data_IF_130514184540
#
_entry.id   IF_130514184540
#
_cell.length_a   1.000
_cell.length_b   1.000
_cell.length_c   1.000
_cell.angle_alpha   90.00
_cell.angle_beta   90.00
_cell.angle_gamma   90.00
#
_symmetry.space_group_name_H-M   'P 1'
#
loop_
_entity.id
_entity.type
_entity.pdbx_description
1 polymer ?
#
# COMPACT_ATOMS: atom_id res chain seq x y z
N UNK A 1 -82.24 1.59 6.32
CA UNK A 1 -83.71 1.71 6.65
C UNK A 1 -83.31 3.00 7.51
N UNK A 2 -84.50 4.08 7.37
CA UNK A 2 -84.62 4.92 8.32
C UNK A 2 -83.75 5.75 9.61
N UNK A 3 -83.46 6.76 9.49
CA UNK A 3 -84.18 8.63 9.54
C UNK A 3 -84.24 8.53 10.83
N UNK A 4 -83.65 9.24 11.53
CA UNK A 4 -83.81 10.99 11.45
C UNK A 4 -84.88 11.63 12.89
N UNK A 5 -84.16 11.75 13.98
CA UNK A 5 -84.51 13.39 14.29
C UNK A 5 -85.52 13.85 15.33
N UNK A 6 -85.25 15.11 16.04
CA UNK A 6 -84.14 16.09 16.41
C UNK A 6 -84.93 17.14 17.28
N UNK A 7 -84.51 17.72 18.04
CA UNK A 7 -84.55 19.18 17.67
C UNK A 7 -83.59 20.44 18.30
N UNK A 8 -83.55 21.58 18.32
CA UNK A 8 -82.38 22.60 19.46
C UNK A 8 -83.49 23.53 19.64
N UNK A 9 -82.31 24.73 20.10
CA UNK A 9 -82.57 26.28 20.61
C UNK A 9 -81.74 26.57 21.74
N UNK A 10 -81.50 28.10 21.77
CA UNK A 10 -81.64 29.26 21.15
C UNK A 10 -80.69 29.93 21.50
N UNK A 11 -79.94 31.19 20.98
CA UNK A 11 -79.44 32.56 21.15
C UNK A 11 -78.95 32.83 22.38
N UNK A 12 -78.06 34.12 22.59
CA UNK A 12 -77.65 35.22 21.84
C UNK A 12 -76.70 36.12 22.34
N UNK A 13 -76.51 36.94 21.64
CA UNK A 13 -74.84 37.94 22.26
C UNK A 13 -75.62 39.34 22.71
N UNK A 14 -74.73 40.10 23.39
CA UNK A 14 -74.89 41.68 23.23
C UNK A 14 -73.65 41.62 23.99
N UNK A 15 -72.68 42.95 23.52
CA UNK A 15 -72.23 43.97 23.36
C UNK A 15 -72.35 44.76 24.67
N UNK A 16 -71.33 45.39 25.16
CA UNK A 16 -70.75 46.49 25.85
C UNK A 16 -69.49 47.33 25.21
N UNK A 17 -69.53 48.21 25.21
CA UNK A 17 -69.06 49.51 24.55
C UNK A 17 -68.50 50.88 25.48
N UNK A 18 -66.81 50.73 25.03
CA UNK A 18 -66.05 52.15 25.00
C UNK A 18 -65.89 52.67 26.61
N UNK A 19 -64.38 52.45 27.00
CA UNK A 19 -63.66 54.14 27.03
C UNK A 19 -62.15 53.77 26.55
N UNK A 20 -61.84 54.59 25.95
CA UNK A 20 -60.45 54.87 24.89
C UNK A 20 -59.54 55.68 25.99
N UNK A 21 -58.33 55.24 26.54
CA UNK A 21 -56.90 55.80 26.98
C UNK A 21 -55.89 55.44 26.24
N UNK A 22 -55.49 56.24 25.22
CA UNK A 22 -54.58 56.23 25.04
C UNK A 22 -52.96 56.19 25.72
N UNK A 23 -52.09 55.07 26.23
CA UNK A 23 -51.04 55.53 26.35
C UNK A 23 -49.82 54.69 26.04
N UNK A 24 -49.01 54.85 24.88
CA UNK A 24 -47.93 54.76 23.78
C UNK A 24 -47.07 54.14 24.81
N UNK A 25 -46.58 52.47 24.45
CA UNK A 25 -44.78 52.10 24.54
C UNK A 25 -45.08 50.68 23.43
N UNK A 26 -44.79 50.92 22.03
CA UNK A 26 -43.97 49.90 21.27
C UNK A 26 -43.98 48.16 21.28
N UNK A 27 -44.41 47.42 20.67
CA UNK A 27 -44.37 46.47 20.77
C UNK A 27 -43.71 46.10 18.50
N UNK A 28 -42.28 45.85 19.04
CA UNK A 28 -41.76 46.04 17.10
C UNK A 28 -41.92 44.46 16.52
N UNK A 29 -42.94 44.39 15.61
CA UNK A 29 -43.48 43.01 14.80
C UNK A 29 -42.01 42.81 14.19
N UNK A 30 -41.66 41.46 14.44
CA UNK A 30 -40.90 40.59 14.13
C UNK A 30 -40.64 40.07 12.74
N UNK A 31 -39.66 40.67 12.05
CA UNK A 31 -39.99 40.23 10.62
C UNK A 31 -38.51 39.01 10.04
N UNK A 32 -39.19 37.79 10.00
CA UNK A 32 -38.86 36.70 9.61
C UNK A 32 -37.59 36.30 8.72
N UNK A 33 -36.29 35.82 9.59
CA UNK A 33 -35.28 35.57 8.97
C UNK A 33 -35.35 34.02 8.80
N UNK A 34 -35.32 33.91 7.04
CA UNK A 34 -34.97 32.78 6.37
C UNK A 34 -33.58 32.11 6.17
N UNK A 35 -33.49 31.28 7.17
CA UNK A 35 -32.35 30.68 7.19
C UNK A 35 -31.80 30.00 5.67
N UNK A 36 -30.56 31.01 5.13
CA UNK A 36 -30.23 30.45 4.22
C UNK A 36 -29.01 29.61 5.09
N UNK A 37 -29.47 28.57 4.56
CA UNK A 37 -28.09 27.15 4.77
C UNK A 37 -27.09 27.86 3.78
N UNK A 38 -26.46 28.30 3.78
CA UNK A 38 -24.57 28.49 2.98
C UNK A 38 -23.95 27.09 3.19
N UNK A 39 -24.32 26.17 2.26
CA UNK A 39 -23.53 25.07 2.39
C UNK A 39 -22.13 25.90 1.96
N UNK A 40 -21.19 25.77 3.14
CA UNK A 40 -19.76 26.07 3.32
C UNK A 40 -19.34 25.25 1.71
N UNK A 41 -18.75 25.62 0.26
CA UNK A 41 -17.86 24.62 -0.06
C UNK A 41 -16.52 24.90 0.59
N UNK A 42 -16.87 22.84 1.33
CA UNK A 42 -15.73 22.81 1.76
C UNK A 42 -14.46 23.02 0.64
N UNK A 43 -13.45 23.74 0.69
CA UNK A 43 -12.18 24.11 -0.25
C UNK A 43 -11.81 22.34 -0.05
N UNK A 44 -11.65 22.42 -1.54
CA UNK A 44 -10.53 21.52 -1.81
C UNK A 44 -9.55 21.43 -1.27
N UNK A 45 -9.89 19.67 -0.26
CA UNK A 45 -8.57 19.46 0.60
C UNK A 45 -7.52 18.92 -0.92
N UNK A 46 -6.47 20.19 -0.02
CA UNK A 46 -5.05 20.25 -0.67
C UNK A 46 -4.04 18.70 -0.55
N UNK A 47 -4.36 17.96 -1.02
CA UNK A 47 -3.75 16.81 -0.79
C UNK A 47 -2.67 16.47 -1.20
N UNK A 48 -1.75 17.57 -1.61
CA UNK A 48 -0.55 17.70 -2.11
C UNK A 48 0.25 17.99 -0.93
N UNK A 49 -0.11 19.06 -0.21
CA UNK A 49 0.89 19.55 1.45
C UNK A 49 0.00 18.77 2.18
N UNK A 50 -0.86 18.00 2.39
CA UNK A 50 -1.27 16.85 3.44
C UNK A 50 0.27 16.22 4.06
N UNK A 51 0.73 15.99 4.88
CA UNK A 51 1.47 15.19 6.04
C UNK A 51 0.98 14.61 6.42
N UNK A 52 1.34 13.45 7.20
CA UNK A 52 1.23 12.07 8.06
C UNK A 52 0.97 12.75 9.16
N UNK A 53 -0.78 12.52 9.78
CA UNK A 53 -0.83 13.16 11.18
C UNK A 53 -0.14 12.41 12.63
N UNK A 54 0.13 13.86 13.25
CA UNK A 54 0.60 13.30 14.47
C UNK A 54 -0.12 11.82 15.01
N UNK A 55 1.19 11.02 15.89
CA UNK A 55 0.33 9.91 16.04
C UNK A 55 0.29 8.51 15.25
N UNK A 56 0.16 9.43 13.82
CA UNK A 56 -0.01 8.16 13.07
C UNK A 56 0.69 7.19 12.12
N UNK A 57 1.04 6.12 13.30
CA UNK A 57 1.83 5.08 13.10
C UNK A 57 3.82 5.70 13.24
N UNK A 58 4.68 4.59 13.09
CA UNK A 58 5.79 4.90 13.53
C UNK A 58 5.97 5.91 12.72
N UNK A 59 5.69 6.09 11.04
CA UNK A 59 6.38 7.60 10.55
C UNK A 59 6.27 9.01 10.98
N UNK A 60 5.16 9.01 11.98
CA UNK A 60 5.14 9.79 13.06
C UNK A 60 5.71 10.57 13.78
N UNK A 61 6.98 9.38 14.10
CA UNK A 61 7.53 9.42 14.73
C UNK A 61 8.80 10.64 14.70
N UNK A 62 9.39 11.18 16.06
CA UNK A 62 10.36 12.26 15.90
C UNK A 62 9.71 13.78 15.29
N UNK A 63 10.31 13.94 13.85
CA UNK A 63 9.50 14.95 12.78
C UNK A 63 8.51 15.16 12.31
N UNK A 64 8.24 13.61 12.39
CA UNK A 64 6.98 13.07 11.81
C UNK A 64 7.77 12.95 10.34
N UNK A 65 6.75 12.74 9.34
CA UNK A 65 6.47 13.08 7.94
C UNK A 65 5.74 13.82 7.29
N UNK A 66 6.79 14.80 6.55
CA UNK A 66 5.95 16.15 5.83
C UNK A 66 6.37 15.96 4.22
N UNK A 67 6.92 15.26 4.12
CA UNK A 67 7.36 15.02 2.50
C UNK A 67 7.70 16.45 1.97
N UNK A 68 7.29 16.54 0.95
CA UNK A 68 7.38 17.94 0.05
C UNK A 68 6.83 19.14 0.65
N UNK A 69 5.73 19.00 1.41
CA UNK A 69 5.10 20.34 2.10
C UNK A 69 5.40 21.69 2.14
N UNK A 70 6.87 21.86 1.78
CA UNK A 70 7.57 22.97 2.22
C UNK A 70 8.24 23.42 0.79
N UNK A 71 7.51 23.15 -0.63
CA UNK A 71 8.43 23.04 -1.96
C UNK A 71 8.17 24.36 -1.92
N UNK A 72 8.73 24.88 -3.16
CA UNK A 72 8.28 26.42 -3.56
C UNK A 72 7.36 25.91 -4.92
N UNK A 73 6.84 27.41 -5.54
CA UNK A 73 6.31 27.16 -6.87
C UNK A 73 7.34 26.32 -8.10
N UNK A 74 8.90 26.60 -8.00
CA UNK A 74 9.66 26.03 -9.07
C UNK A 74 9.96 24.16 -8.74
N UNK A 75 9.65 23.72 -7.34
CA UNK A 75 9.74 22.40 -7.24
C UNK A 75 8.27 21.84 -6.89
N UNK A 76 7.78 22.52 -7.45
CA UNK A 76 5.42 21.95 -7.37
C UNK A 76 5.70 21.18 -9.29
N UNK A 77 5.67 20.08 -9.76
CA UNK A 77 5.53 19.10 -10.51
C UNK A 77 4.50 18.97 -10.81
N UNK A 78 3.78 18.88 -12.20
CA UNK A 78 2.90 17.81 -12.75
C UNK A 78 3.25 17.41 -13.62
N UNK A 79 3.23 15.78 -13.82
CA UNK A 79 3.73 14.93 -14.90
C UNK A 79 3.01 14.12 -15.40
N UNK A 80 3.22 13.90 -16.36
CA UNK A 80 2.70 12.59 -17.29
C UNK A 80 3.09 11.50 -17.62
N UNK A 81 4.31 11.80 -18.18
CA UNK A 81 5.72 10.92 -19.04
C UNK A 81 6.92 10.79 -17.89
N UNK A 82 7.53 9.69 -18.62
CA UNK A 82 8.68 9.18 -17.88
C UNK A 82 9.58 10.17 -17.87
N UNK A 83 10.29 11.10 -18.88
CA UNK A 83 10.92 11.97 -18.81
C UNK A 83 10.74 13.53 -18.24
N UNK A 84 9.46 13.65 -18.01
CA UNK A 84 9.24 14.34 -16.96
C UNK A 84 9.15 14.25 -15.45
N UNK A 85 8.60 12.60 -15.55
CA UNK A 85 9.26 12.33 -14.02
C UNK A 85 10.79 12.40 -13.27
N UNK A 86 11.26 12.08 -14.68
CA UNK A 86 12.94 11.86 -14.41
C UNK A 86 13.38 13.35 -14.16
N UNK A 87 13.12 14.61 -14.74
CA UNK A 87 13.16 15.64 -14.64
C UNK A 87 12.90 16.28 -13.34
N UNK A 88 11.59 15.92 -13.25
CA UNK A 88 11.13 16.30 -11.37
C UNK A 88 12.06 16.09 -10.55
N UNK A 89 12.12 14.51 -10.34
CA UNK A 89 13.11 14.05 -9.22
C UNK A 89 14.27 14.23 -9.24
N UNK A 90 14.95 14.86 -10.51
CA UNK A 90 16.54 15.58 -10.63
C UNK A 90 17.34 14.42 -9.78
N UNK A 91 18.67 15.44 -9.03
CA UNK A 91 19.48 14.23 -8.36
C UNK A 91 18.52 13.67 -6.99
N UNK A 92 19.43 12.46 -7.20
CA UNK A 92 18.82 11.82 -5.50
C UNK A 92 19.31 12.36 -4.66
N UNK A 93 20.36 12.99 -4.69
CA UNK A 93 21.30 13.87 -3.48
C UNK A 93 20.59 15.06 -2.96
N UNK A 94 19.72 15.76 -3.98
CA UNK A 94 19.04 16.86 -3.67
C UNK A 94 18.02 16.99 -2.64
N UNK A 95 18.09 17.95 -1.53
CA UNK A 95 17.50 17.83 -0.20
C UNK A 95 15.75 18.76 -0.68
N UNK A 96 16.21 19.78 -1.82
CA UNK A 96 15.19 21.04 -1.79
C UNK A 96 13.75 19.92 -1.71
N UNK A 97 12.75 20.79 -0.76
CA UNK A 97 11.76 20.23 -0.97
C UNK A 97 10.79 20.07 -2.10
N UNK A 98 10.10 19.14 -2.38
CA UNK A 98 9.86 18.95 -3.79
C UNK A 98 8.47 18.07 -3.86
N UNK A 99 7.08 19.04 -4.49
CA UNK A 99 6.23 17.95 -4.64
C UNK A 99 5.91 17.66 -6.15
N UNK A 100 5.48 16.28 -6.67
CA UNK A 100 5.27 15.54 -7.99
C UNK A 100 4.01 14.80 -8.47
N UNK A 101 3.60 15.49 -8.86
CA UNK A 101 2.06 15.64 -8.90
C UNK A 101 2.33 14.49 -10.34
N UNK A 102 1.59 13.19 -9.98
CA UNK A 102 1.50 12.97 -11.48
C UNK A 102 0.06 12.23 -12.06
N UNK A 103 0.16 12.79 -13.05
CA UNK A 103 -1.52 12.96 -13.92
C UNK A 103 -1.38 12.10 -15.28
N UNK A 104 -2.62 11.07 -14.81
CA UNK A 104 -2.48 9.88 -15.25
C UNK A 104 -1.70 8.88 -15.59
N UNK A 105 -1.49 7.99 -16.23
CA UNK A 105 -0.28 6.77 -16.12
C UNK A 105 0.92 7.03 -16.40
N UNK A 106 1.80 6.91 -16.26
CA UNK A 106 3.15 7.22 -16.82
C UNK A 106 3.71 5.33 -16.89
N UNK A 107 3.94 5.65 -18.17
CA UNK A 107 4.45 4.27 -18.77
C UNK A 107 6.43 4.34 -18.72
N UNK A 108 7.17 3.45 -17.66
CA UNK A 108 8.06 3.88 -17.20
C UNK A 108 8.98 3.07 -18.23
N UNK A 109 8.25 1.63 -19.48
CA UNK A 109 8.64 1.70 -20.43
C UNK A 109 8.67 2.39 -21.97
N UNK A 110 9.15 3.61 -21.98
CA UNK A 110 9.57 4.64 -23.08
C UNK A 110 10.75 5.11 -22.88
N UNK A 111 11.31 5.44 -23.22
CA UNK A 111 13.00 6.13 -23.60
C UNK A 111 12.35 7.69 -23.38
N UNK A 112 13.06 8.48 -23.83
CA UNK A 112 12.94 10.42 -23.48
C UNK A 112 12.21 11.10 -23.95
N UNK A 113 12.64 10.84 -25.59
CA UNK A 113 11.53 10.92 -26.48
C UNK A 113 9.34 10.25 -26.45
N UNK A 114 9.17 9.05 -25.71
CA UNK A 114 8.50 9.06 -25.26
C UNK A 114 7.96 7.45 -26.28
N UNK A 115 9.36 7.30 -26.80
CA UNK A 115 8.63 5.45 -27.54
C UNK A 115 8.85 5.08 -26.37
N UNK A 116 8.02 3.75 -27.01
CA UNK A 116 8.06 2.55 -25.99
C UNK A 116 8.95 1.74 -26.64
N UNK A 117 9.26 1.12 -24.88
CA UNK A 117 10.88 -0.05 -25.45
C UNK A 117 10.20 -1.11 -24.67
N UNK A 118 10.90 -2.22 -25.26
CA UNK A 118 10.65 -3.50 -25.21
C UNK A 118 11.80 -4.25 -24.02
N UNK A 119 11.49 -5.53 -23.78
CA UNK A 119 12.93 -6.48 -23.41
C UNK A 119 13.66 -6.93 -24.95
N UNK A 120 12.85 -6.55 -26.07
CA UNK A 120 14.15 -7.10 -27.13
C UNK A 120 15.32 -5.88 -27.34
N UNK A 121 14.75 -4.42 -27.06
CA UNK A 121 15.22 -3.11 -27.30
C UNK A 121 16.39 -3.06 -26.27
N UNK A 122 15.95 -3.55 -24.81
CA UNK A 122 17.04 -3.73 -23.84
C UNK A 122 17.68 -4.63 -23.72
N UNK A 123 18.09 -5.82 -24.79
CA UNK A 123 18.76 -7.01 -24.88
C UNK A 123 19.26 -6.25 -26.15
N UNK A 124 19.07 -5.50 -27.02
CA UNK A 124 19.85 -5.22 -28.28
C UNK A 124 21.29 -4.83 -28.31
N UNK A 125 21.96 -5.43 -28.63
CA UNK A 125 23.31 -5.75 -28.89
C UNK A 125 24.41 -5.62 -27.31
N UNK A 126 23.85 -6.23 -26.45
CA UNK A 126 24.26 -6.94 -25.26
C UNK A 126 24.73 -8.44 -25.62
N UNK A 127 24.38 -9.20 -26.66
CA UNK A 127 25.08 -10.78 -26.65
C UNK A 127 23.89 -11.36 -26.20
N UNK A 128 22.76 -10.93 -25.52
CA UNK A 128 21.69 -11.53 -24.96
C UNK A 128 20.49 -12.43 -25.75
N UNK A 129 20.23 -13.32 -25.23
CA UNK A 129 19.00 -14.33 -25.54
C UNK A 129 18.79 -15.02 -24.93
N UNK A 130 17.53 -14.93 -24.14
CA UNK A 130 17.10 -16.09 -23.38
C UNK A 130 16.96 -17.40 -24.14
N UNK A 131 17.10 -18.00 -25.29
CA UNK A 131 17.22 -18.97 -25.90
C UNK A 131 18.90 -19.43 -25.27
N UNK A 132 19.66 -18.72 -25.80
CA UNK A 132 21.25 -19.30 -25.46
C UNK A 132 21.55 -19.00 -24.15
N UNK A 133 20.46 -18.17 -23.47
CA UNK A 133 20.75 -18.24 -21.79
C UNK A 133 19.73 -20.01 -21.18
N UNK A 134 18.95 -20.14 -21.89
CA UNK A 134 18.69 -21.39 -21.64
C UNK A 134 19.49 -22.52 -21.66
N UNK A 135 20.07 -22.66 -22.93
CA UNK A 135 20.71 -23.63 -23.47
C UNK A 135 22.16 -23.67 -22.61
N UNK A 136 22.41 -22.41 -22.18
CA UNK A 136 23.79 -22.13 -21.35
C UNK A 136 23.92 -22.98 -20.05
N UNK A 137 22.50 -22.82 -19.50
CA UNK A 137 22.35 -22.53 -18.15
C UNK A 137 21.42 -23.86 -17.58
N UNK A 138 20.95 -24.61 -18.91
CA UNK A 138 20.36 -25.85 -18.54
C UNK A 138 20.74 -26.52 -17.19
N UNK A 139 19.95 -27.26 -16.03
CA UNK A 139 20.76 -27.77 -14.89
C UNK A 139 20.73 -29.32 -15.34
N UNK A 140 20.41 -29.85 -16.61
CA UNK A 140 20.55 -31.14 -17.09
C UNK A 140 22.35 -31.28 -17.44
N UNK A 141 22.57 -29.74 -17.87
CA UNK A 141 24.29 -29.76 -18.44
C UNK A 141 24.92 -29.03 -18.11
N UNK A 142 24.53 -27.89 -17.03
CA UNK A 142 25.54 -26.76 -16.59
C UNK A 142 24.95 -27.39 -14.58
N UNK A 143 24.60 -28.13 -14.57
CA UNK A 143 24.32 -28.94 -12.63
C UNK A 143 23.79 -27.62 -12.26
N UNK A 144 24.48 -27.38 -11.23
CA UNK A 144 23.39 -26.59 -9.77
C UNK A 144 24.57 -25.66 -9.30
N UNK A 145 25.57 -24.76 -10.49
CA UNK A 145 26.31 -24.06 -10.36
C UNK A 145 25.78 -22.84 -10.06
N UNK A 146 26.42 -21.59 -9.76
CA UNK A 146 25.76 -20.35 -10.06
C UNK A 146 25.96 -20.03 -11.72
N UNK A 147 24.91 -19.66 -12.55
CA UNK A 147 25.18 -18.95 -14.07
C UNK A 147 26.35 -17.65 -13.75
N UNK A 148 27.44 -18.07 -14.94
CA UNK A 148 28.64 -17.51 -14.96
C UNK A 148 29.20 -17.12 -16.63
N UNK A 149 29.85 -16.91 -17.09
CA UNK A 149 30.37 -16.69 -18.68
C UNK A 149 29.51 -15.85 -19.19
N UNK A 150 29.50 -15.99 -20.75
CA UNK A 150 29.27 -15.17 -21.52
C UNK A 150 27.52 -14.61 -22.06
N UNK A 151 26.79 -15.62 -22.01
CA UNK A 151 25.18 -15.31 -21.82
C UNK A 151 24.49 -14.82 -20.13
N UNK A 152 25.11 -15.24 -19.28
CA UNK A 152 24.58 -14.37 -17.87
C UNK A 152 25.44 -12.97 -17.84
N UNK A 153 26.68 -12.58 -18.15
CA UNK A 153 27.21 -11.46 -18.62
C UNK A 153 26.77 -10.38 -19.63
N UNK A 154 25.80 -11.16 -20.31
CA UNK A 154 25.24 -9.88 -21.67
C UNK A 154 23.49 -10.01 -20.83
N UNK A 155 22.75 -11.30 -19.90
CA UNK A 155 21.52 -10.89 -19.22
C UNK A 155 22.16 -9.60 -17.97
N UNK A 156 23.16 -9.51 -17.15
CA UNK A 156 23.57 -8.39 -16.50
C UNK A 156 23.68 -7.29 -17.09
N UNK A 157 24.38 -6.90 -18.64
CA UNK A 157 24.48 -5.65 -19.51
C UNK A 157 22.55 -5.74 -19.35
N UNK A 158 21.86 -6.36 -20.62
CA UNK A 158 20.58 -5.90 -20.80
C UNK A 158 19.76 -5.81 -19.18
N UNK A 159 20.18 -5.97 -18.10
CA UNK A 159 19.36 -5.47 -17.01
C UNK A 159 19.85 -4.26 -16.82
N UNK A 160 20.90 -3.98 -17.17
CA UNK A 160 21.15 -2.78 -16.74
C UNK A 160 20.90 -1.28 -17.55
N UNK A 161 20.57 -2.07 -18.79
CA UNK A 161 19.85 -1.21 -19.68
C UNK A 161 18.35 -0.86 -19.25
N UNK A 162 17.87 -1.88 -19.04
CA UNK A 162 16.44 -2.15 -18.07
C UNK A 162 16.24 -0.84 -16.98
N UNK A 163 17.25 -1.64 -15.77
CA UNK A 163 17.41 -0.67 -14.47
C UNK A 163 17.45 0.82 -14.84
N UNK A 164 18.62 0.85 -16.31
CA UNK A 164 18.39 2.76 -16.34
C UNK A 164 17.91 3.19 -16.36
N UNK A 165 16.40 2.95 -16.90
CA UNK A 165 15.42 3.48 -17.81
C UNK A 165 14.04 3.50 -17.04
N UNK A 166 13.66 2.36 -15.99
CA UNK A 166 12.90 2.18 -15.37
C UNK A 166 12.50 1.94 -13.87
N UNK A 167 14.21 2.50 -13.04
CA UNK A 167 14.27 2.73 -11.58
C UNK A 167 14.40 4.37 -11.34
N UNK A 168 12.97 4.71 -10.83
CA UNK A 168 13.25 6.33 -10.38
C UNK A 168 13.38 6.65 -9.20
N UNK A 169 14.72 6.83 -8.82
CA UNK A 169 15.48 7.14 -7.17
C UNK A 169 14.23 8.84 -7.04
N UNK A 170 13.89 8.44 -5.60
CA UNK A 170 13.43 9.41 -4.95
C UNK A 170 14.42 10.24 -4.14
N UNK A 171 15.02 11.76 -4.15
CA UNK A 171 15.40 12.47 -3.19
C UNK A 171 14.78 12.50 -1.98
N UNK A 172 15.02 13.07 -0.76
CA UNK A 172 14.67 13.30 0.57
C UNK A 172 13.70 14.61 0.26
N UNK A 173 13.12 14.53 0.99
CA UNK A 173 11.69 15.81 1.67
C UNK A 173 10.77 15.98 0.10
N UNK A 174 10.74 14.72 -0.12
CA UNK A 174 9.82 14.72 -1.46
C UNK A 174 8.09 14.14 -1.42
N UNK A 175 7.17 15.03 -1.84
CA UNK A 175 5.24 14.16 -1.84
C UNK A 175 5.53 14.03 -3.31
N UNK A 176 5.28 12.52 -3.61
CA UNK A 176 5.00 11.95 -4.88
C UNK A 176 3.43 11.51 -4.57
N UNK A 177 2.89 11.74 -5.65
CA UNK A 177 1.05 11.81 -5.58
C UNK A 177 0.39 11.88 -6.79
N UNK A 178 -0.54 10.98 -6.83
CA UNK A 178 -1.75 10.78 -8.06
C UNK A 178 -2.88 12.07 -7.88
N UNK A 179 -3.01 12.54 -9.15
CA UNK A 179 -3.98 13.62 -9.42
C UNK A 179 -5.32 13.00 -9.30
N UNK A 180 -6.46 13.32 -8.09
CA UNK A 180 -7.47 12.67 -8.39
C UNK A 180 -8.25 12.86 -9.84
N UNK A 181 -9.32 11.45 -9.81
CA UNK A 181 -9.91 11.64 -11.16
C UNK A 181 -9.18 11.01 -12.39
N UNK A 182 -7.67 11.15 -12.41
CA UNK A 182 -6.90 11.08 -13.42
C UNK A 182 -6.17 9.36 -13.82
N UNK A 183 -6.79 8.48 -13.17
CA UNK A 183 -6.02 7.28 -12.56
C UNK A 183 -4.35 7.30 -13.08
N UNK A 184 -3.71 8.10 -11.87
CA UNK A 184 -2.63 8.61 -11.67
C UNK A 184 -1.37 7.41 -11.51
N UNK A 185 -0.70 6.94 -12.00
CA UNK A 185 -0.34 5.76 -11.48
C UNK A 185 1.65 5.63 -12.39
N UNK A 186 1.97 4.32 -11.88
CA UNK A 186 3.32 4.26 -12.96
C UNK A 186 3.32 2.62 -13.18
N UNK A 187 3.13 1.83 -14.52
CA UNK A 187 3.18 0.79 -14.92
C UNK A 187 4.67 0.90 -15.52
N UNK A 188 5.01 -0.56 -15.19
CA UNK A 188 6.50 -1.09 -15.77
C UNK A 188 7.70 -0.68 -15.18
N UNK A 189 7.63 0.72 -13.74
CA UNK A 189 8.39 1.56 -12.90
C UNK A 189 8.33 0.88 -11.81
N UNK A 190 9.63 0.76 -11.38
CA UNK A 190 10.06 1.03 -9.61
C UNK A 190 10.94 2.21 -8.84
N UNK A 191 9.72 2.23 -7.82
CA UNK A 191 10.11 3.63 -7.28
C UNK A 191 11.00 3.67 -6.04
N UNK A 192 12.08 4.14 -6.01
CA UNK A 192 13.18 3.73 -5.10
C UNK A 192 13.68 4.46 -3.98
N UNK A 193 12.91 4.67 -3.25
CA UNK A 193 13.61 5.52 -2.04
C UNK A 193 14.53 5.14 -1.23
N UNK A 194 15.83 5.63 -1.50
CA UNK A 194 17.05 4.39 -0.92
C UNK A 194 17.57 6.02 -0.14
N UNK A 195 18.27 5.62 0.68
CA UNK A 195 19.32 6.51 1.71
C UNK A 195 18.71 7.74 1.88
N UNK A 196 17.47 7.95 2.00
CA UNK A 196 16.92 9.29 2.08
C UNK A 196 15.83 9.57 3.14
N UNK A 197 15.15 10.43 3.16
CA UNK A 197 14.34 10.52 4.59
C UNK A 197 12.83 11.44 4.09
N UNK A 198 11.86 11.45 4.67
CA UNK A 198 10.87 12.27 4.75
C UNK A 198 10.14 11.82 3.15
N UNK A 199 9.75 11.26 2.94
CA UNK A 199 9.34 10.73 1.81
C UNK A 199 7.56 10.76 1.83
N UNK A 200 6.75 11.13 0.92
CA UNK A 200 5.66 10.90 1.00
C UNK A 200 5.40 10.34 -0.21
N UNK A 201 4.35 9.11 -0.20
CA UNK A 201 3.80 8.59 -1.87
C UNK A 201 2.19 8.31 -1.43
N UNK A 202 1.68 8.66 -2.45
CA UNK A 202 0.07 8.72 -2.35
C UNK A 202 -0.61 8.53 -3.00
N UNK A 203 -1.69 8.13 -3.78
CA UNK A 203 -3.04 8.07 -4.32
C UNK A 203 -2.31 7.92 -5.41
N UNK A 204 -1.37 6.65 -5.85
CA UNK A 204 -1.15 6.04 -7.37
C UNK A 204 -1.09 4.75 -7.18
N UNK A 205 -1.38 3.94 -8.62
CA UNK A 205 -1.28 2.92 -8.60
C UNK A 205 -0.10 2.75 -9.51
N UNK A 206 0.56 1.75 -8.89
CA UNK A 206 1.73 0.94 -9.42
C UNK A 206 1.52 -0.51 -10.22
N UNK A 207 1.73 -0.93 -10.98
CA UNK A 207 1.34 -2.03 -12.15
C UNK A 207 2.55 -2.46 -12.61
N UNK A 208 2.60 -3.78 -12.66
CA UNK A 208 3.47 -4.47 -14.05
C UNK A 208 5.01 -3.98 -13.55
N UNK A 209 5.48 -4.15 -12.65
CA UNK A 209 6.52 -3.93 -12.51
C UNK A 209 7.48 -5.27 -12.38
N UNK A 210 7.88 -5.59 -13.55
CA UNK A 210 8.54 -6.17 -14.82
C UNK A 210 9.97 -6.77 -14.66
N UNK A 211 10.54 -7.59 -14.29
CA UNK A 211 11.95 -7.73 -15.14
C UNK A 211 11.94 -8.61 -16.40
N UNK A 212 12.76 -8.07 -17.50
CA UNK A 212 13.06 -8.62 -18.60
C UNK A 212 13.86 -9.61 -18.62
N UNK A 213 14.84 -9.75 -17.85
CA UNK A 213 15.62 -10.57 -17.48
C UNK A 213 15.81 -11.22 -15.97
N UNK A 214 14.96 -12.13 -16.08
CA UNK A 214 15.05 -12.47 -14.47
C UNK A 214 16.24 -13.48 -14.76
N UNK A 215 17.31 -13.29 -13.45
CA UNK A 215 18.08 -14.45 -12.97
C UNK A 215 17.89 -15.80 -12.74
N UNK A 216 18.51 -16.84 -13.65
CA UNK A 216 18.41 -18.37 -12.96
C UNK A 216 19.35 -18.17 -11.80
N UNK A 217 19.32 -18.65 -10.69
CA UNK A 217 19.75 -19.86 -9.45
C UNK A 217 19.55 -20.73 -9.07
N UNK A 218 20.11 -21.87 -9.82
CA UNK A 218 19.55 -23.31 -9.11
C UNK A 218 20.32 -24.00 -7.87
N UNK A 219 20.81 -22.64 -6.93
CA UNK A 219 20.68 -22.89 -5.67
C UNK A 219 19.64 -22.22 -4.40
N UNK A 220 18.80 -21.45 -5.41
CA UNK A 220 17.47 -20.95 -4.71
C UNK A 220 16.63 -22.37 -4.46
N UNK A 221 16.67 -22.78 -3.64
CA UNK A 221 15.72 -24.06 -3.14
C UNK A 221 16.18 -25.47 -3.49
N UNK A 222 15.06 -26.41 -3.38
CA UNK A 222 16.13 -27.65 -3.58
C UNK A 222 15.66 -27.80 -5.37
N UNK A 223 14.95 -27.11 -6.18
CA UNK A 223 14.75 -27.14 -7.60
C UNK A 223 15.32 -25.89 -8.35
N UNK A 224 15.77 -24.64 -7.87
CA UNK A 224 16.32 -23.55 -8.35
C UNK A 224 14.58 -22.40 -8.18
N UNK A 225 15.13 -21.51 -8.53
CA UNK A 225 14.37 -20.41 -8.82
C UNK A 225 14.86 -19.31 -9.78
N UNK A 226 13.46 -18.64 -10.33
CA UNK A 226 14.10 -17.13 -11.36
C UNK A 226 14.05 -16.14 -10.20
N UNK A 227 14.51 -15.04 -10.38
CA UNK A 227 14.75 -14.07 -9.30
C UNK A 227 14.93 -12.78 -10.07
N UNK A 228 13.63 -11.76 -9.78
CA UNK A 228 13.61 -10.72 -10.53
C UNK A 228 14.27 -9.73 -9.69
N UNK A 229 14.36 -8.34 -10.20
CA UNK A 229 15.11 -6.95 -9.30
C UNK A 229 14.40 -6.12 -8.63
N UNK A 230 13.40 -6.13 -9.30
CA UNK A 230 12.54 -4.63 -9.43
C UNK A 230 10.66 -4.93 -8.65
N UNK A 231 10.79 -3.83 -7.38
CA UNK A 231 9.97 -3.82 -6.53
C UNK A 231 9.16 -2.64 -7.13
N UNK A 232 7.70 -2.88 -7.30
CA UNK A 232 6.83 -1.48 -7.13
C UNK A 232 7.22 -0.44 -6.29
N UNK A 233 7.63 -0.22 -5.68
CA UNK A 233 8.17 0.69 -4.26
C UNK A 233 8.98 -0.02 -3.44
N UNK A 234 10.63 0.12 -3.13
CA UNK A 234 11.18 0.29 -2.71
C UNK A 234 11.89 0.62 -1.12
N UNK A 235 11.65 0.55 -0.31
CA UNK A 235 12.10 1.82 0.80
C UNK A 235 13.90 0.94 1.53
N UNK A 236 15.10 1.38 1.06
CA UNK A 236 16.38 0.92 1.55
C UNK A 236 17.05 1.72 2.27
N UNK A 237 17.14 2.04 3.45
CA UNK A 237 18.15 2.55 4.41
C UNK A 237 17.28 3.64 4.38
N UNK A 238 15.93 4.19 4.22
CA UNK A 238 14.77 5.10 4.41
C UNK A 238 14.45 5.27 5.33
N UNK A 239 14.13 6.74 5.76
CA UNK A 239 13.37 7.23 7.10
C UNK A 239 12.46 8.32 7.21
N UNK A 240 11.02 7.78 7.46
CA UNK A 240 10.06 8.79 7.49
C UNK A 240 9.89 8.67 6.26
N UNK A 241 8.81 7.46 5.77
CA UNK A 241 7.94 7.42 5.15
C UNK A 241 6.82 7.00 5.12
N UNK A 242 5.81 7.36 4.38
CA UNK A 242 4.13 7.67 4.78
C UNK A 242 4.03 7.13 3.01
N UNK A 243 3.56 5.74 3.22
CA UNK A 243 2.63 5.64 1.68
C UNK A 243 1.34 4.83 1.99
N UNK A 244 0.50 5.86 1.69
CA UNK A 244 -1.04 6.08 1.36
C UNK A 244 -1.73 5.93 0.43
N UNK A 245 -2.90 5.18 -0.03
CA UNK A 245 -3.65 5.10 -0.92
C UNK A 245 -3.15 4.58 -1.78
N UNK A 246 -2.21 3.82 -2.24
CA UNK A 246 -1.98 3.50 -3.00
C UNK A 246 -2.33 2.00 -3.81
N UNK A 247 -2.27 1.69 -5.02
CA UNK A 247 -2.35 0.21 -5.21
C UNK A 247 -1.65 -0.02 -6.11
N UNK A 248 -1.23 -1.46 -5.71
CA UNK A 248 -0.14 -2.47 -5.93
C UNK A 248 -0.60 -3.32 -6.93
N UNK A 249 -0.59 -3.82 -7.85
CA UNK A 249 -0.69 -5.37 -8.83
C UNK A 249 0.27 -5.52 -9.58
N UNK A 250 0.19 -6.94 -10.37
CA UNK A 250 0.92 -7.46 -11.71
C UNK A 250 -0.07 -7.53 -12.97
N UNK A 251 -1.16 -6.71 -12.83
CA UNK A 251 -2.04 -6.72 -13.51
C UNK A 251 -1.06 -5.68 -15.06
N UNK A 252 -1.43 -6.12 -16.22
CA UNK A 252 -2.36 -7.27 -16.95
C UNK A 252 -1.42 -8.74 -16.71
N UNK A 253 -0.16 -8.55 -16.87
CA UNK A 253 0.94 -9.89 -16.62
C UNK A 253 0.78 -10.23 -15.18
N UNK A 254 -0.58 -11.45 -15.20
CA UNK A 254 -0.67 -12.20 -13.82
C UNK A 254 0.39 -12.99 -13.22
N UNK A 255 0.81 -14.16 -13.02
CA UNK A 255 1.99 -14.61 -12.76
C UNK A 255 1.91 -16.38 -13.08
N UNK A 256 0.39 -16.65 -13.34
CA UNK A 256 -0.05 -17.76 -14.16
C UNK A 256 0.09 -17.87 -15.48
N UNK A 257 0.12 -16.57 -16.02
CA UNK A 257 0.39 -17.04 -17.63
C UNK A 257 2.01 -16.68 -17.55
N UNK A 258 3.05 -16.67 -17.17
CA UNK A 258 4.31 -16.79 -17.17
C UNK A 258 4.47 -18.22 -17.45
N UNK A 259 5.26 -18.32 -18.61
CA UNK A 259 5.93 -19.35 -18.83
C UNK A 259 6.61 -19.99 -18.45
N UNK A 260 7.55 -21.63 -18.44
CA UNK A 260 8.36 -22.11 -17.45
C UNK A 260 9.26 -22.25 -17.91
N UNK A 261 10.79 -22.70 -17.23
CA UNK A 261 11.90 -22.75 -17.56
C UNK A 261 12.68 -23.90 -16.89
N UNK A 262 13.04 -24.82 -17.10
CA UNK A 262 14.31 -25.24 -15.88
C UNK A 262 13.41 -26.03 -15.02
N UNK A 263 11.50 -26.42 -15.45
CA UNK A 263 10.53 -26.49 -14.57
C UNK A 263 10.15 -25.41 -13.42
N UNK A 264 10.64 -24.36 -13.59
CA UNK A 264 10.42 -23.21 -12.44
C UNK A 264 9.61 -22.18 -13.42
N UNK A 265 8.65 -21.63 -12.82
CA UNK A 265 7.65 -20.70 -13.50
C UNK A 265 9.28 -19.24 -13.78
N UNK A 266 9.15 -18.88 -14.76
CA UNK A 266 9.86 -17.50 -15.12
C UNK A 266 9.42 -16.21 -14.50
N UNK A 267 9.67 -16.11 -13.20
CA UNK A 267 9.19 -15.26 -12.15
C UNK A 267 9.53 -13.91 -12.52
N UNK A 268 9.20 -12.88 -13.25
CA UNK A 268 9.05 -11.55 -13.75
C UNK A 268 8.65 -10.44 -12.89
N UNK A 269 8.42 -11.03 -11.35
CA UNK A 269 8.25 -9.98 -10.58
C UNK A 269 8.74 -9.87 -9.18
N UNK A 270 9.21 -9.35 -8.83
CA UNK A 270 9.33 -9.53 -7.14
C UNK A 270 9.06 -9.23 -5.64
N UNK A 271 9.00 -7.53 -5.38
CA UNK A 271 7.99 -6.78 -4.33
C UNK A 271 7.15 -6.04 -4.86
N UNK A 272 6.20 -5.99 -3.93
CA UNK A 272 5.81 -4.91 -4.10
C UNK A 272 6.15 -3.82 -3.44
N UNK A 273 5.91 -3.74 -2.30
CA UNK A 273 6.46 -2.60 -1.65
C UNK A 273 7.58 -3.37 -0.22
N UNK A 274 8.45 -3.34 -0.66
CA UNK A 274 9.87 -3.46 0.56
C UNK A 274 10.30 -2.57 1.23
N UNK A 275 10.81 -2.88 2.25
CA UNK A 275 11.29 -2.06 3.78
C UNK A 275 12.39 -3.11 3.79
N UNK A 276 13.80 -2.54 3.28
CA UNK A 276 15.22 -3.27 3.42
C UNK A 276 15.99 -2.56 4.31
N UNK A 277 17.77 -2.95 4.67
CA UNK A 277 18.50 -2.45 4.76
C UNK A 277 18.23 -1.05 5.78
N UNK A 278 17.37 -1.45 7.16
CA UNK A 278 17.78 -1.09 8.01
C UNK A 278 17.03 0.24 7.66
N UNK A 279 16.16 0.65 6.92
CA UNK A 279 14.70 1.42 6.99
C UNK A 279 14.29 1.24 8.04
N UNK A 280 13.05 2.61 8.65
CA UNK A 280 12.88 2.69 9.97
C UNK A 280 12.03 3.83 9.95
N UNK A 281 10.84 3.95 10.15
CA UNK A 281 9.46 4.94 11.04
C UNK A 281 9.22 4.79 9.53
N UNK A 282 8.44 3.86 9.33
CA UNK A 282 7.75 3.64 7.79
C UNK A 282 5.96 3.52 8.50
N UNK A 283 4.90 4.38 8.00
CA UNK A 283 3.80 3.70 7.80
C UNK A 283 3.44 3.83 6.61
N UNK A 284 2.68 2.45 6.29
CA UNK A 284 1.86 1.49 5.25
C UNK A 284 0.37 1.80 5.47
N UNK A 285 -0.13 2.88 4.83
CA UNK A 285 -1.71 2.82 5.07
C UNK A 285 -3.10 3.07 4.12
N UNK A 286 -3.82 2.24 4.13
CA UNK A 286 -4.87 2.62 3.04
C UNK A 286 -4.64 2.07 1.58
N UNK A 287 -3.66 1.35 1.70
CA UNK A 287 -3.42 0.98 0.51
C UNK A 287 -3.84 -0.68 0.33
N UNK A 288 -4.26 -0.86 -1.51
CA UNK A 288 -4.64 -2.16 -1.90
C UNK A 288 -3.39 -2.62 -2.59
N UNK A 289 -3.16 -4.05 -2.05
CA UNK A 289 -2.84 -4.80 -2.72
C UNK A 289 -3.21 -5.62 -3.30
N UNK A 290 -2.70 -6.05 -4.69
CA UNK A 290 -3.94 -6.84 -5.35
C UNK A 290 -3.21 -7.96 -6.21
N UNK A 291 -3.35 -8.97 -6.36
CA UNK A 291 -2.60 -10.01 -7.62
C UNK A 291 -1.53 -10.05 -7.74
N UNK A 292 -1.12 -10.33 -6.61
CA UNK A 292 0.98 -10.47 -6.24
C UNK A 292 1.46 -11.40 -5.53
N UNK A 293 2.52 -12.44 -5.36
CA UNK A 293 3.06 -12.86 -4.92
C UNK A 293 3.90 -12.26 -3.98
N UNK A 294 4.94 -11.90 -3.35
CA UNK A 294 5.69 -11.56 -2.67
C UNK A 294 5.48 -9.98 -2.12
N UNK A 295 4.83 -9.75 -1.28
CA UNK A 295 4.34 -8.28 -1.40
C UNK A 295 5.14 -7.12 -0.88
N UNK A 296 6.02 -7.54 0.95
CA UNK A 296 5.99 -6.37 1.19
C UNK A 296 6.72 -7.21 2.49
N UNK A 297 8.19 -7.07 1.86
CA UNK A 297 9.31 -7.69 3.00
C UNK A 297 10.04 -6.71 3.60
N UNK A 298 10.04 -6.83 4.89
CA UNK A 298 10.71 -5.95 6.41
C UNK A 298 11.52 -6.82 7.02
N UNK A 299 12.98 -6.24 6.35
CA UNK A 299 14.12 -6.81 6.85
C UNK A 299 14.73 -7.43 5.67
N UNK A 300 15.94 -7.33 4.76
CA UNK A 300 16.27 -8.74 3.77
C UNK A 300 17.14 -9.53 4.48
N UNK A 301 17.71 -9.41 6.04
CA UNK A 301 18.75 -10.23 6.11
C UNK A 301 18.44 -10.75 7.89
N UNK A 302 18.20 -12.04 7.97
CA UNK A 302 18.64 -12.42 10.04
C UNK A 302 19.42 -11.73 9.97
N UNK A 303 20.53 -10.83 10.38
CA UNK A 303 21.99 -10.48 10.47
C UNK A 303 21.46 -8.76 10.13
N UNK A 304 20.47 -8.04 10.10
CA UNK A 304 20.14 -6.83 9.77
C UNK A 304 20.42 -6.41 11.06
N UNK A 305 21.02 -5.08 11.22
CA UNK A 305 21.34 -4.49 12.28
C UNK A 305 19.75 -4.14 13.48
N UNK A 306 19.88 -4.34 15.01
CA UNK A 306 18.69 -4.18 15.61
C UNK A 306 18.31 -2.42 15.68
N UNK A 307 17.21 -2.14 16.32
CA UNK A 307 16.44 -0.62 16.55
C UNK A 307 16.28 0.17 15.43
N UNK A 308 16.10 -0.96 13.78
CA UNK A 308 15.27 -0.27 13.08
C UNK A 308 14.16 -1.08 12.45
N UNK A 309 13.87 -1.04 11.13
CA UNK A 309 12.22 -1.13 10.74
C UNK A 309 11.44 -1.76 11.18
N UNK A 310 10.86 -0.19 12.13
CA UNK A 310 10.16 0.00 12.92
C UNK A 310 8.99 0.56 11.99
N UNK A 311 8.06 -0.16 11.64
CA UNK A 311 7.25 -0.16 10.66
C UNK A 311 5.67 -0.25 10.99
N UNK A 312 4.48 0.45 10.84
CA UNK A 312 2.91 0.12 10.99
C UNK A 312 2.53 0.38 9.64
N UNK A 313 1.63 -0.75 9.88
CA UNK A 313 0.83 -0.93 8.72
C UNK A 313 -1.05 -1.24 8.85
N UNK A 314 -1.72 -0.26 8.34
CA UNK A 314 -3.23 -0.02 9.10
C UNK A 314 -3.99 0.17 7.63
N UNK A 315 -5.13 -0.15 7.76
CA UNK A 315 -6.53 -0.13 6.86
C UNK A 315 -5.81 -0.25 5.50
N UNK A 316 -5.03 -1.52 5.52
CA UNK A 316 -4.89 -2.08 4.04
C UNK A 316 -5.68 -3.46 3.68
N UNK A 317 -6.11 -2.92 2.23
CA UNK A 317 -6.88 -4.32 1.34
C UNK A 317 -5.91 -5.24 1.04
N UNK A 318 -5.51 -6.45 1.22
CA UNK A 318 -5.03 -7.50 0.90
C UNK A 318 -5.36 -8.62 0.05
N UNK A 319 -5.31 -8.43 -1.22
CA UNK A 319 -6.57 -9.28 -1.95
C UNK A 319 -5.94 -10.13 -3.10
N UNK A 320 -5.74 -11.82 -3.28
CA UNK A 320 -5.12 -12.27 -4.26
C UNK A 320 -3.49 -11.98 -3.84
N UNK A 321 -3.36 -12.04 -2.32
CA UNK A 321 -1.99 -11.93 -2.29
C UNK A 321 -1.68 -13.63 -1.49
N UNK A 322 -0.13 -13.65 -2.12
CA UNK A 322 0.50 -14.91 -2.05
C UNK A 322 0.69 -14.76 -0.77
N UNK A 323 1.63 -14.32 -0.63
CA UNK A 323 2.37 -14.54 0.58
C UNK A 323 3.53 -12.66 1.07
N UNK A 324 3.64 -12.31 2.58
CA UNK A 324 4.56 -11.42 2.79
C UNK A 324 3.86 -10.29 2.67
N UNK A 325 2.83 -10.55 3.67
CA UNK A 325 1.25 -9.46 4.14
C UNK A 325 1.45 -8.94 5.37
N UNK A 326 2.75 -8.87 6.18
CA UNK A 326 3.92 -8.65 5.19
C UNK A 326 5.01 -10.20 5.92
N UNK A 327 6.01 -10.02 5.58
CA UNK A 327 7.45 -10.81 6.33
C UNK A 327 8.02 -10.01 7.03
N UNK A 328 8.13 -10.49 8.04
CA UNK A 328 9.30 -9.46 8.41
C UNK A 328 10.37 -10.51 9.60
N UNK A 329 11.46 -9.07 9.78
CA UNK A 329 12.36 -9.71 10.42
C UNK A 329 13.21 -8.32 11.44
N UNK A 330 13.79 -8.89 12.88
CA UNK A 330 14.41 -7.63 13.75
C UNK A 330 13.47 -7.01 14.06
N UNK A 331 12.86 -6.26 13.25
CA UNK A 331 11.69 -4.54 13.89
C UNK A 331 10.81 -4.90 14.85
N UNK A 332 10.19 -4.02 14.90
CA UNK A 332 8.86 -3.75 16.16
C UNK A 332 7.92 -3.45 14.45
N UNK A 333 6.81 -4.27 14.51
CA UNK A 333 5.92 -4.08 13.62
C UNK A 333 4.39 -4.09 13.99
N UNK A 334 3.90 -2.78 14.07
CA UNK A 334 2.33 -2.13 14.57
C UNK A 334 1.86 -2.92 13.27
N UNK A 335 0.98 -3.78 13.43
CA UNK A 335 -0.56 -4.44 12.32
C UNK A 335 -1.79 -3.82 13.00
N UNK A 336 -2.40 -3.25 12.64
CA UNK A 336 -4.02 -2.66 13.11
C UNK A 336 -5.35 -2.24 11.94
N UNK A 337 -6.09 -3.16 12.33
CA UNK A 337 -7.24 -2.95 10.93
C UNK A 337 -7.14 -3.31 9.72
N UNK A 338 -6.29 -3.80 9.48
CA UNK A 338 -6.09 -4.46 8.25
C UNK A 338 -7.34 -5.38 7.94
N UNK A 339 -7.33 -5.83 6.88
CA UNK A 339 -8.12 -6.54 5.80
C UNK A 339 -7.57 -7.55 4.80
N UNK A 340 -7.41 -9.01 5.40
CA UNK A 340 -6.62 -9.69 4.69
C UNK A 340 -7.99 -10.69 4.11
N UNK A 341 -8.29 -10.58 2.37
CA UNK A 341 -9.12 -11.67 1.46
C UNK A 341 -8.17 -12.44 1.20
N UNK A 342 -8.21 -14.32 1.29
CA UNK A 342 -7.76 -15.27 1.60
C UNK A 342 -7.86 -15.88 0.49
N UNK A 343 -8.84 -15.15 -0.14
CA UNK A 343 -9.41 -16.47 -1.61
C UNK A 343 -8.66 -16.09 -2.75
N UNK A 344 -8.46 -17.19 -3.42
CA UNK A 344 -7.63 -17.28 -4.44
C UNK A 344 -8.07 -17.04 -5.47
N UNK A 345 -7.39 -15.84 -6.29
CA UNK A 345 -7.67 -15.15 -7.48
C UNK A 345 -6.63 -14.83 -8.50
N UNK A 346 -6.91 -14.89 -9.61
CA UNK A 346 -6.18 -14.77 -11.33
C UNK A 346 -4.72 -15.44 -10.90
N UNK A 347 -5.22 -16.91 -10.61
CA UNK A 347 -4.02 -17.82 -9.84
C UNK A 347 -3.21 -17.35 -9.13
N UNK A 348 -3.13 -16.55 -7.73
CA UNK A 348 -2.10 -16.45 -6.88
C UNK A 348 -3.15 -16.83 -6.00
N UNK A 349 -2.48 -18.16 -4.93
CA UNK A 349 -3.19 -18.69 -3.77
C UNK A 349 -2.00 -18.50 -3.13
N UNK A 350 -2.76 -17.97 -1.75
CA UNK A 350 -2.54 -17.56 -0.58
C UNK A 350 -2.33 -18.63 0.10
N UNK A 351 -0.32 -18.14 0.76
CA UNK A 351 0.42 -19.12 1.35
C UNK A 351 0.11 -18.95 3.34
N UNK A 352 0.46 -17.82 3.32
CA UNK A 352 0.29 -17.27 4.70
C UNK A 352 0.01 -15.61 4.45
N UNK A 353 -0.28 -14.66 5.55
CA UNK A 353 -0.47 -13.16 5.55
C UNK A 353 1.05 -12.64 6.36
N UNK A 354 1.07 -12.88 7.12
CA UNK A 354 1.76 -12.38 7.89
C UNK A 354 2.96 -13.46 8.70
N UNK A 355 4.44 -13.02 8.24
CA UNK A 355 5.70 -14.08 8.56
C UNK A 355 6.61 -13.57 9.81
N UNK A 356 6.74 -13.64 10.48
CA UNK A 356 7.52 -13.16 11.84
C UNK A 356 8.78 -14.18 12.13
N UNK A 357 10.04 -14.02 12.00
CA UNK A 357 10.81 -14.55 11.76
C UNK A 357 12.58 -13.56 11.97
N UNK A 358 13.42 -14.36 12.20
CA UNK A 358 14.78 -13.19 12.98
C UNK A 358 14.40 -12.38 14.05
N UNK A 359 14.09 -12.98 15.52
CA UNK A 359 13.71 -11.81 16.06
C UNK A 359 12.60 -10.63 16.20
N UNK A 360 11.65 -11.08 14.96
CA UNK A 360 10.76 -9.20 14.39
C UNK A 360 9.86 -9.78 15.86
N UNK A 361 9.42 -8.48 16.10
CA UNK A 361 8.21 -8.39 16.72
C UNK A 361 6.88 -7.90 16.75
N UNK A 362 6.12 -8.32 16.23
CA UNK A 362 4.57 -8.18 15.92
C UNK A 362 3.86 -7.96 16.56
N UNK A 363 3.17 -6.62 17.33
CA UNK A 363 2.00 -6.10 17.21
C UNK A 363 0.69 -6.21 16.39
N UNK A 364 -0.22 -7.88 16.00
CA UNK A 364 -1.49 -7.61 15.43
C UNK A 364 -2.71 -7.18 15.95
N UNK A 365 -3.46 -5.84 15.71
CA UNK A 365 -4.58 -5.89 16.82
C UNK A 365 -5.73 -5.37 15.48
N UNK A 366 -6.90 -6.64 15.97
CA UNK A 366 -8.04 -5.66 15.03
C UNK A 366 -8.29 -6.22 13.89
N UNK A 367 -7.32 -6.77 13.28
CA UNK A 367 -7.19 -7.32 11.41
C UNK A 367 -8.20 -8.10 11.55
N UNK A 368 -8.67 -8.16 10.16
CA UNK A 368 -10.16 -9.21 9.59
C UNK A 368 -9.45 -9.88 8.59
N UNK A 369 -9.51 -11.56 8.56
CA UNK A 369 -9.28 -12.55 7.61
C UNK A 369 -10.95 -13.02 7.07
N UNK A 370 -10.68 -12.85 5.50
CA UNK A 370 -11.78 -13.67 4.88
C UNK A 370 -11.31 -14.51 4.33
N UNK A 371 -11.67 -16.20 4.98
CA UNK A 371 -10.40 -17.41 4.64
C UNK A 371 -11.68 -18.01 4.12
N UNK A 372 -11.21 -18.95 2.97
CA UNK A 372 -12.05 -19.78 2.08
C UNK A 372 -12.69 -21.24 3.06
N UNK A 373 -13.88 -21.79 2.93
CA UNK A 373 -14.19 -22.81 3.26
C UNK A 373 -13.07 -23.66 3.79
N UNK A 374 -12.91 -24.41 4.97
CA UNK A 374 -12.12 -25.49 4.64
C UNK A 374 -10.04 -25.19 5.01
N UNK A 375 -10.15 -23.72 4.87
CA UNK A 375 -8.83 -23.47 4.32
C UNK A 375 -8.27 -23.39 6.50
N UNK A 376 -7.26 -23.63 6.76
CA UNK A 376 -6.52 -24.09 7.72
C UNK A 376 -5.92 -22.33 8.48
N UNK A 377 -6.97 -22.24 9.96
CA UNK A 377 -6.81 -20.44 10.53
C UNK A 377 -4.48 -20.37 10.45
N UNK A 378 -4.12 -21.84 11.19
CA UNK A 378 -3.09 -22.00 11.75
C UNK A 378 -1.88 -21.98 10.29
N UNK A 379 -2.00 -21.56 9.08
CA UNK A 379 -1.80 -21.15 7.83
C UNK A 379 -1.65 -20.00 7.58
N UNK A 380 -2.56 -18.97 7.71
CA UNK A 380 -2.43 -17.54 7.98
C UNK A 380 -1.29 -16.93 8.87
N UNK A 381 -0.08 -17.42 9.57
CA UNK A 381 0.95 -16.75 9.96
C UNK A 381 1.87 -17.94 9.58
N UNK A 382 3.22 -17.69 9.37
CA UNK A 382 4.31 -18.52 9.15
C UNK A 382 5.74 -17.63 9.85
N UNK A 383 6.05 -18.39 10.34
CA UNK A 383 7.74 -18.08 10.98
C UNK A 383 8.99 -19.00 11.46
N UNK A 384 9.90 -18.92 11.56
CA UNK A 384 11.23 -19.67 12.08
C UNK A 384 11.23 -20.18 13.45
N UNK A 385 10.60 -19.82 14.67
CA UNK A 385 10.20 -19.99 15.94
C UNK A 385 11.18 -19.19 16.50
N UNK A 386 11.76 -17.97 16.02
CA UNK A 386 12.50 -16.80 16.77
C UNK A 386 11.74 -15.94 17.06
N UNK A 387 10.96 -15.48 16.50
CA UNK A 387 9.77 -14.58 16.36
C UNK A 387 8.81 -13.94 17.03
N UNK A 388 8.12 -12.94 17.34
CA UNK A 388 6.75 -13.14 17.82
C UNK A 388 5.62 -12.21 17.03
N UNK A 389 4.53 -13.00 17.65
CA UNK A 389 3.09 -11.98 17.62
C UNK A 389 2.34 -12.04 18.46
N UNK A 390 1.94 -10.60 18.80
CA UNK A 390 1.22 -10.50 20.19
C UNK A 390 -0.39 -9.29 19.59
N UNK A 391 -1.22 -8.86 20.48
CA UNK A 391 -2.40 -7.91 20.09
C UNK A 391 -3.74 -9.15 20.32
N UNK A 392 -4.69 -8.22 20.23
CA UNK A 392 -6.11 -8.69 20.54
C UNK A 392 -7.12 -8.44 19.46
N UNK A 393 -8.06 -9.00 19.06
CA UNK A 393 -9.64 -8.08 18.50
C UNK A 393 -9.18 -9.01 17.28
N UNK A 394 -8.24 -9.87 16.81
CA UNK A 394 -8.48 -10.13 15.52
C UNK A 394 -9.55 -11.34 15.01
N UNK A 395 -10.05 -10.77 14.09
CA UNK A 395 -11.31 -11.65 13.67
C UNK A 395 -11.10 -12.58 12.44
N UNK A 396 -11.31 -13.97 12.17
CA UNK A 396 -11.72 -14.68 11.27
C UNK A 396 -12.70 -15.04 10.72
N UNK A 397 -13.31 -14.49 9.51
CA UNK A 397 -15.01 -14.81 9.17
C UNK A 397 -15.92 -14.84 10.44
N UNK A 398 -15.80 -13.49 10.98
CA UNK A 398 -16.84 -12.52 11.64
C UNK A 398 -16.30 -13.26 13.00
N UNK A 399 -15.22 -14.48 13.40
CA UNK A 399 -15.22 -14.52 14.50
C UNK A 399 -13.49 -14.29 15.25
N UNK A 400 -13.67 -14.18 16.80
CA UNK A 400 -12.23 -13.38 17.33
C UNK A 400 -11.82 -14.76 17.30
N UNK A 401 -10.66 -14.97 16.99
CA UNK A 401 -9.73 -15.98 16.76
C UNK A 401 -8.24 -15.58 16.94
N UNK A 402 -7.47 -16.16 18.06
CA UNK A 402 -6.21 -16.21 18.56
C UNK A 402 -5.29 -16.79 17.47
N UNK A 403 -4.73 -16.06 16.54
CA UNK A 403 -4.07 -16.25 15.44
C UNK A 403 -2.22 -17.60 15.75
N UNK A 404 -1.78 -16.93 16.87
CA UNK A 404 -0.92 -17.67 17.40
C UNK A 404 -0.97 -18.55 18.12
N UNK A 405 -2.30 -19.08 18.72
CA UNK A 405 -2.76 -20.13 19.33
C UNK A 405 -2.74 -20.99 18.36
N UNK A 406 -3.56 -20.86 17.05
CA UNK A 406 -3.79 -21.58 16.05
C UNK A 406 -3.20 -22.50 15.57
N UNK A 407 -1.50 -20.96 15.05
CA UNK A 407 -0.22 -21.51 14.30
C UNK A 407 0.00 -22.81 15.52
N UNK A 408 0.71 -21.67 16.35
CA UNK A 408 1.34 -23.02 17.23
C UNK A 408 0.91 -24.23 17.50
N UNK A 409 -0.56 -24.54 17.48
CA UNK A 409 -0.97 -25.85 17.61
C UNK A 409 -0.59 -26.71 16.38
N UNK A 410 -0.37 -25.76 15.52
CA UNK A 410 -0.61 -26.72 14.21
C UNK A 410 1.36 -27.12 13.25
N UNK A 411 1.93 -26.40 14.21
CA UNK A 411 3.26 -25.61 13.60
C UNK A 411 4.20 -26.43 15.04
N UNK A 412 5.47 -26.72 14.74
CA UNK A 412 6.90 -27.36 15.39
C UNK A 412 7.46 -25.80 15.68
N UNK A 413 8.09 -25.12 14.54
CA UNK A 413 8.54 -23.57 14.93
C UNK A 413 7.19 -22.65 15.34
N UNK A 414 7.24 -22.51 16.92
CA UNK A 414 6.44 -22.07 17.72
C UNK A 414 6.43 -20.60 17.46
N UNK A 415 6.07 -19.59 17.67
CA UNK A 415 5.97 -18.11 17.51
C UNK A 415 5.72 -17.93 19.23
N UNK A 416 6.69 -16.41 19.39
CA UNK A 416 6.61 -15.84 21.14
C UNK A 416 5.28 -15.56 20.85
N UNK A 417 4.55 -15.70 22.16
CA UNK A 417 3.27 -14.74 22.35
C UNK A 417 3.03 -13.43 22.99
N UNK A 418 4.40 -12.63 23.48
CA UNK A 418 5.00 -11.90 23.96
C UNK A 418 5.76 -11.10 23.09
N UNK A 419 5.47 -9.38 23.18
CA UNK A 419 6.47 -8.53 22.36
C UNK A 419 6.98 -7.84 23.84
N UNK A 420 8.10 -7.50 23.56
CA UNK A 420 8.98 -6.36 24.42
C UNK A 420 9.01 -4.54 24.22
N UNK A 421 8.09 -4.14 23.79
CA UNK A 421 6.83 -2.74 23.09
C UNK A 421 5.83 -2.89 23.71
N UNK A 422 5.30 -1.44 23.54
CA UNK A 422 3.67 -1.74 23.23
C UNK A 422 3.51 0.13 22.21
N UNK A 423 2.69 -0.58 20.75
CA UNK A 423 2.37 0.64 20.40
C UNK A 423 1.90 1.55 20.79
N UNK A 424 2.34 3.06 20.43
CA UNK A 424 2.00 4.21 21.34
C UNK A 424 1.53 5.18 20.29
N UNK A 425 1.97 5.06 19.00
CA UNK A 425 1.84 6.07 17.64
C UNK A 425 0.37 4.80 17.14
N UNK A 426 -0.94 5.25 17.75
CA UNK A 426 -2.10 4.03 17.14
C UNK A 426 -3.11 5.22 16.81
N UNK A 427 -2.97 6.63 16.13
CA UNK A 427 -4.31 7.54 15.90
C UNK A 427 -4.50 6.79 14.52
N UNK A 428 -5.93 6.32 14.29
CA UNK A 428 -7.01 5.81 13.52
C UNK A 428 -7.11 3.94 14.08
N UNK A 429 -6.62 3.69 15.31
CA UNK A 429 -6.92 2.53 15.84
C UNK A 429 -8.25 2.08 16.23
N UNK A 430 -9.44 1.92 15.40
CA UNK A 430 -10.68 1.54 15.92
C UNK A 430 -11.23 0.25 16.94
N UNK A 431 -12.01 0.58 17.50
CA UNK A 431 -11.78 -0.21 18.90
C UNK A 431 -12.93 -1.40 18.41
N UNK A 432 -13.54 -1.38 16.88
CA UNK A 432 -14.33 -2.17 16.63
C UNK A 432 -14.05 -2.57 14.81
N UNK A 433 -14.42 -3.51 14.77
CA UNK A 433 -14.24 -3.75 13.27
C UNK A 433 -15.70 -4.43 12.51
N UNK A 434 -16.63 -4.31 13.11
CA UNK A 434 -17.64 -4.91 12.56
C UNK A 434 -18.15 -4.57 11.36
N UNK A 435 -17.55 -3.82 10.40
CA UNK A 435 -17.47 -2.96 8.93
C UNK A 435 -16.25 -2.84 8.42
N UNK A 436 -15.22 -3.49 9.39
CA UNK A 436 -14.34 -2.94 8.45
C UNK A 436 -13.72 -3.65 6.66
N UNK A 437 -13.96 -4.86 6.62
CA UNK A 437 -13.98 -5.79 5.21
C UNK A 437 -15.22 -4.56 4.23
N UNK A 438 -15.67 -4.04 4.85
CA UNK A 438 -16.68 -3.45 3.78
C UNK A 438 -16.19 -2.35 3.41
N UNK A 439 -15.92 -1.16 4.56
CA UNK A 439 -15.27 -0.09 4.78
C UNK A 439 -14.43 0.37 3.53
N UNK A 440 -13.52 -0.68 4.18
CA UNK A 440 -11.97 -0.40 3.65
C UNK A 440 -11.99 -0.94 1.56
N UNK A 441 -13.04 -1.92 1.64
CA UNK A 441 -13.24 -1.72 -0.23
C UNK A 441 -13.80 -0.78 -0.90
N UNK A 442 -14.05 0.20 -0.14
CA UNK A 442 -14.24 1.44 -1.17
C UNK A 442 -13.24 2.48 -0.87
N UNK A 443 -12.27 2.59 0.67
CA UNK A 443 -11.96 3.32 1.08
C UNK A 443 -10.35 3.44 1.10
N UNK A 444 -9.78 2.90 0.17
CA UNK A 444 -8.65 2.04 0.17
C UNK A 444 -7.90 1.79 -1.47
N UNK A 445 -6.86 1.96 -1.90
CA UNK A 445 -6.16 2.10 -2.74
C UNK A 445 -6.17 3.57 -3.71
N UNK A 446 -5.55 3.59 -4.65
CA UNK A 446 -5.74 4.98 -5.49
C UNK A 446 -6.85 5.00 -6.37
N UNK A 447 -6.82 6.33 -6.54
CA UNK A 447 -8.60 7.25 -6.86
C UNK A 447 -9.61 7.38 -5.84
N UNK A 448 -9.51 6.63 -4.52
CA UNK A 448 -10.29 7.09 -3.57
C UNK A 448 -10.26 8.17 -2.84
N UNK A 449 -9.06 9.46 -3.13
CA UNK A 449 -8.89 10.49 -2.40
C UNK A 449 -9.83 11.70 -4.05
N UNK A 450 -9.97 12.39 -2.96
CA UNK A 450 -11.11 13.91 -3.97
C UNK A 450 -10.09 14.91 -3.86
#
# INVERSE_FOLDING_TARGET
MASASPRPSHRRSLRGRRTLVVSAAAVAAAVGAGVLVMNAKASPVDLYHQVLPAKDGWAASGSGTTGGTKADAAHTFTVSTRAQLVKALGSATDTTPRIIKIKGTIDANTNDSGKKLTCADYAAGTGYSLSAYLKAFDPATYGKKAPSGTQETARKTAADKQKKNIVFRVPSNTTIVGVPGTKAGITGGSLQVQNVKNVIVRNLTFAATEDCFPQWDPTDGSSGEWNSNYDSVTLRGATNVWADHNTFTDEPTFDKSLKTYFGRKYQIHDGALDITNGSDLVTVERNLFYCHDKTMLIGSSDTDSTGKLRVTIHHNLWKGVVQRAPLARIGQIHLYNNVYDTTSLNGYEPKYSIDSRAKAQVVAERNVWKVPAGAKVGKLLSGDGTGSVAGTGNIVNGKATDLVAAYNAASSKKLKTTVNWTPALTAGLQTSVTDLLTGLTGTTGAGTLS
#
